data_IF_986776778618
#
_entry.id   IF_986776778618
#
_cell.length_a   1.000
_cell.length_b   1.000
_cell.length_c   1.000
_cell.angle_alpha   90.00
_cell.angle_beta   90.00
_cell.angle_gamma   90.00
#
_symmetry.space_group_name_H-M   'P 1'
#
loop_
_entity.id
_entity.type
_entity.pdbx_description
1 polymer ?
#
# COMPACT_ATOMS: atom_id res chain seq x y z
N UNK A 1 -35.29 -16.64 -3.82
CA UNK A 1 -33.87 -16.74 -3.09
C UNK A 1 -33.01 -15.68 -2.65
N UNK A 2 -33.78 -14.35 -1.68
CA UNK A 2 -32.92 -13.15 -1.00
C UNK A 2 -31.19 -13.54 -0.71
N UNK A 3 -30.15 -12.92 -0.77
CA UNK A 3 -28.76 -12.80 -0.54
C UNK A 3 -29.09 -12.87 0.65
N UNK A 4 -28.71 -13.78 1.69
CA UNK A 4 -28.67 -13.61 3.25
C UNK A 4 -27.32 -12.76 3.72
N UNK A 5 -26.72 -11.95 2.67
CA UNK A 5 -25.85 -11.07 3.34
C UNK A 5 -25.97 -9.34 2.87
N UNK A 6 -26.83 -8.34 3.28
CA UNK A 6 -26.75 -7.08 2.85
C UNK A 6 -25.59 -6.21 3.26
N UNK A 7 -24.40 -6.31 3.07
CA UNK A 7 -23.72 -5.63 3.57
C UNK A 7 -24.23 -3.79 2.98
N UNK A 8 -24.77 -3.25 4.02
CA UNK A 8 -25.42 -2.05 3.55
C UNK A 8 -24.11 -1.56 2.89
N UNK A 9 -23.74 -1.10 1.54
CA UNK A 9 -22.73 -0.19 0.76
C UNK A 9 -22.96 1.46 1.67
N UNK A 10 -22.15 1.89 2.79
CA UNK A 10 -22.42 2.96 3.40
C UNK A 10 -22.46 4.01 2.08
N UNK A 11 -23.44 4.67 1.91
CA UNK A 11 -23.16 5.98 0.85
C UNK A 11 -22.25 6.92 1.25
N UNK A 12 -20.98 7.14 0.85
CA UNK A 12 -20.35 8.05 0.86
C UNK A 12 -21.16 9.20 0.89
N UNK A 13 -20.39 10.61 1.75
CA UNK A 13 -21.25 12.03 1.69
C UNK A 13 -20.83 12.33 -0.38
N UNK A 14 -22.07 13.00 -0.32
CA UNK A 14 -22.11 13.68 -0.98
C UNK A 14 -20.68 14.91 -1.92
N UNK A 15 -20.08 15.70 -0.87
CA UNK A 15 -19.05 16.56 -0.94
C UNK A 15 -17.71 15.42 -0.68
N UNK A 16 -17.62 14.52 -0.94
CA UNK A 16 -16.40 13.75 -1.01
C UNK A 16 -16.30 13.27 -2.31
N UNK A 17 -14.87 14.25 -2.75
CA UNK A 17 -14.83 13.59 -4.25
C UNK A 17 -14.62 11.91 -4.31
N UNK A 18 -14.59 11.53 -5.99
CA UNK A 18 -14.62 10.57 -5.99
C UNK A 18 -13.53 9.34 -5.96
N UNK A 19 -12.51 9.96 -5.82
CA UNK A 19 -11.13 9.45 -5.28
C UNK A 19 -10.97 9.49 -4.23
N UNK A 20 -11.51 10.16 -3.15
CA UNK A 20 -11.48 10.29 -1.52
C UNK A 20 -12.69 8.73 -1.03
N UNK A 21 -13.03 7.82 -1.82
CA UNK A 21 -13.93 7.00 -1.61
C UNK A 21 -12.84 5.77 -1.17
N UNK A 22 -13.44 4.82 -0.33
CA UNK A 22 -13.07 3.65 0.21
C UNK A 22 -13.08 2.69 -0.94
N UNK A 23 -13.20 2.42 -2.07
CA UNK A 23 -13.72 1.42 -3.15
C UNK A 23 -12.72 1.13 -3.49
N UNK A 24 -12.22 -0.13 -3.46
CA UNK A 24 -11.34 -0.91 -4.23
C UNK A 24 -11.54 -0.98 -5.45
N UNK A 25 -11.44 0.00 -6.51
CA UNK A 25 -11.30 -0.48 -7.91
C UNK A 25 -10.07 -1.07 -8.15
N UNK A 26 -9.73 -2.17 -8.84
CA UNK A 26 -8.99 -3.05 -9.70
C UNK A 26 -9.11 -3.69 -10.85
N UNK A 27 -8.79 -2.85 -12.22
CA UNK A 27 -8.78 -3.41 -13.45
C UNK A 27 -7.87 -5.22 -13.27
N UNK A 28 -8.36 -5.82 -14.14
CA UNK A 28 -8.00 -7.31 -14.07
C UNK A 28 -6.80 -8.12 -13.98
N UNK A 29 -5.77 -7.21 -15.16
CA UNK A 29 -4.09 -6.84 -14.98
C UNK A 29 -3.98 -6.54 -13.65
N UNK A 30 -4.13 -5.15 -12.61
CA UNK A 30 -3.71 -5.07 -11.36
C UNK A 30 -3.98 -6.26 -10.50
N UNK A 31 -5.10 -6.92 -10.59
CA UNK A 31 -5.46 -8.15 -9.76
C UNK A 31 -4.24 -9.56 -9.39
N UNK A 32 -3.66 -9.34 -10.68
CA UNK A 32 -2.96 -10.28 -11.25
C UNK A 32 -1.14 -9.70 -10.29
N UNK A 33 -1.35 -8.08 -10.55
CA UNK A 33 0.09 -7.56 -9.79
C UNK A 33 -0.14 -7.78 -8.10
N UNK A 34 -1.33 -7.68 -8.20
CA UNK A 34 -1.68 -7.71 -6.26
C UNK A 34 -1.50 -8.87 -5.62
N UNK A 35 -1.69 -10.07 -6.57
CA UNK A 35 -1.68 -11.38 -6.12
C UNK A 35 0.07 -11.79 -6.69
N UNK A 36 0.87 -11.36 -7.30
CA UNK A 36 1.97 -11.24 -7.03
C UNK A 36 2.50 -10.43 -6.01
N UNK A 37 2.35 -9.35 -5.66
CA UNK A 37 2.53 -8.62 -4.22
C UNK A 37 2.53 -9.18 -3.13
N UNK A 38 1.51 -9.46 -3.22
CA UNK A 38 1.08 -10.71 -1.98
C UNK A 38 2.01 -11.58 -1.48
N UNK A 39 2.08 -12.46 -2.30
CA UNK A 39 3.16 -13.39 -2.40
C UNK A 39 4.62 -12.70 -2.17
N UNK A 40 4.90 -12.06 -2.73
CA UNK A 40 6.42 -11.25 -2.65
C UNK A 40 6.73 -11.06 -1.16
N UNK A 41 5.32 -10.27 -0.98
CA UNK A 41 4.97 -9.70 1.01
C UNK A 41 5.37 -11.43 2.00
N UNK A 42 4.66 -11.68 1.44
CA UNK A 42 4.35 -12.82 2.38
C UNK A 42 5.98 -13.60 2.65
N UNK A 43 6.68 -13.79 1.58
CA UNK A 43 8.31 -14.27 1.29
C UNK A 43 8.97 -13.48 2.04
N UNK A 44 8.95 -12.17 1.48
CA UNK A 44 9.62 -10.97 2.87
C UNK A 44 9.63 -11.13 4.00
N UNK A 45 8.31 -11.23 4.26
CA UNK A 45 7.63 -10.81 5.57
C UNK A 45 8.24 -12.55 6.61
N UNK A 46 8.02 -13.84 5.84
CA UNK A 46 8.83 -14.73 6.76
C UNK A 46 10.00 -14.70 6.23
N UNK A 47 11.09 -14.23 5.48
CA UNK A 47 12.54 -14.03 5.28
C UNK A 47 12.86 -12.77 6.86
N UNK A 48 12.16 -11.95 6.95
CA UNK A 48 12.14 -10.92 7.78
C UNK A 48 12.21 -11.16 9.52
N UNK A 49 11.24 -12.10 9.43
CA UNK A 49 11.30 -12.83 10.58
C UNK A 49 12.12 -13.91 11.35
N UNK A 50 12.30 -14.73 9.61
CA UNK A 50 13.67 -15.71 9.71
C UNK A 50 14.79 -14.90 9.66
N UNK A 51 15.53 -14.01 9.80
CA UNK A 51 16.82 -13.12 9.72
C UNK A 51 17.41 -13.42 8.35
N UNK A 52 16.27 -13.90 7.60
CA UNK A 52 17.08 -13.75 6.01
C UNK A 52 17.25 -12.69 4.99
N UNK A 53 17.93 -12.79 4.31
CA UNK A 53 18.14 -11.34 3.50
C UNK A 53 17.38 -11.21 1.99
N UNK A 54 16.58 -12.32 1.62
CA UNK A 54 15.94 -12.11 0.32
C UNK A 54 14.82 -10.57 0.30
N UNK A 55 14.53 -9.87 1.41
CA UNK A 55 13.74 -9.11 0.81
C UNK A 55 14.41 -8.11 -0.34
N UNK A 56 15.85 -8.00 -0.09
CA UNK A 56 16.76 -6.98 -0.98
C UNK A 56 16.70 -7.63 -2.17
N UNK A 57 16.09 -8.53 -2.67
CA UNK A 57 16.14 -9.16 -3.80
C UNK A 57 14.71 -8.82 -4.57
N UNK A 58 13.85 -8.39 -3.52
CA UNK A 58 12.70 -8.15 -4.06
C UNK A 58 12.53 -6.36 -4.48
N UNK A 59 13.76 -5.43 -3.78
CA UNK A 59 13.46 -4.28 -3.73
C UNK A 59 13.23 -3.48 -5.12
N UNK A 60 13.69 -3.98 -5.61
CA UNK A 60 14.20 -3.86 -7.90
C UNK A 60 12.67 -4.25 -8.39
N UNK A 61 11.85 -5.35 -7.98
CA UNK A 61 10.85 -5.48 -8.43
C UNK A 61 9.68 -5.00 -7.86
N UNK A 62 9.44 -4.64 -6.82
CA UNK A 62 8.86 -4.10 -5.95
C UNK A 62 8.73 -2.16 -6.85
N UNK A 63 9.77 -1.56 -6.78
CA UNK A 63 10.26 -0.77 -7.73
C UNK A 63 9.98 -0.70 -9.27
N UNK A 64 10.16 -1.44 -10.06
CA UNK A 64 9.81 -1.64 -11.16
C UNK A 64 7.95 -2.19 -11.25
N UNK A 65 7.46 -2.90 -10.43
CA UNK A 65 6.23 -2.70 -10.00
C UNK A 65 5.14 -1.64 -10.24
N UNK A 66 5.87 -0.47 -9.24
CA UNK A 66 5.64 1.10 -8.79
C UNK A 66 5.13 1.41 -9.83
N UNK A 67 6.36 1.33 -10.57
CA UNK A 67 7.14 2.15 -12.22
C UNK A 67 6.22 1.85 -13.00
N UNK A 68 5.68 0.74 -13.33
CA UNK A 68 5.18 -0.09 -14.18
C UNK A 68 3.37 0.35 -13.57
N UNK A 69 2.74 0.88 -12.46
CA UNK A 69 1.41 1.34 -12.04
C UNK A 69 1.66 2.36 -12.30
N UNK A 70 2.55 3.62 -12.28
CA UNK A 70 3.00 4.40 -12.78
C UNK A 70 2.82 4.81 -14.32
N UNK A 71 3.06 3.85 -15.13
CA UNK A 71 3.13 4.04 -16.61
C UNK A 71 1.62 3.89 -17.05
N UNK A 72 1.30 2.47 -16.22
CA UNK A 72 -0.37 2.39 -16.33
C UNK A 72 -1.57 3.19 -15.88
N UNK A 73 -1.62 4.20 -14.79
CA UNK A 73 -2.14 5.35 -14.63
C UNK A 73 -2.00 6.57 -15.15
N UNK A 74 -0.97 6.77 -15.97
CA UNK A 74 -1.15 7.93 -16.89
C UNK A 74 -1.06 7.50 -18.09
N UNK A 75 -0.96 6.19 -18.74
CA UNK A 75 -1.98 5.43 -20.09
C UNK A 75 -3.19 6.16 -19.71
N UNK A 76 -4.31 5.64 -18.74
CA UNK A 76 -5.72 5.83 -18.31
C UNK A 76 -5.56 7.34 -18.62
N UNK A 77 -4.88 8.11 -17.69
CA UNK A 77 -5.27 9.57 -17.82
C UNK A 77 -5.27 9.90 -19.28
N UNK A 78 -3.90 9.75 -20.25
CA UNK A 78 -4.41 10.06 -21.47
C UNK A 78 -5.23 9.48 -22.63
N UNK A 79 -6.29 8.72 -21.80
CA UNK A 79 -7.29 8.04 -22.47
C UNK A 79 -8.61 8.88 -21.75
N UNK A 80 -8.48 9.24 -21.01
CA UNK A 80 -9.55 10.58 -20.41
C UNK A 80 -10.26 9.20 -19.37
N UNK A 81 -9.95 8.20 -18.93
CA UNK A 81 -10.53 7.13 -17.90
C UNK A 81 -10.45 7.79 -16.59
N UNK A 82 -9.44 8.63 -16.55
CA UNK A 82 -8.75 9.59 -15.07
C UNK A 82 -8.28 10.16 -15.09
N UNK A 83 -8.41 11.30 -14.26
CA UNK A 83 -8.11 12.88 -14.44
C UNK A 83 -6.72 12.92 -13.60
N UNK A 84 -5.90 13.81 -14.58
CA UNK A 84 -4.44 13.91 -14.24
C UNK A 84 -4.40 14.26 -12.76
N UNK A 85 -5.61 15.34 -12.58
CA UNK A 85 -5.25 15.15 -11.03
C UNK A 85 -5.11 14.52 -9.98
N UNK A 86 -6.02 13.58 -10.46
CA UNK A 86 -6.29 11.88 -9.43
C UNK A 86 -4.88 11.74 -9.74
N UNK A 87 -4.14 11.26 -10.79
CA UNK A 87 -2.99 10.90 -10.96
C UNK A 87 -1.76 11.03 -10.07
N UNK A 88 -2.05 13.04 -10.31
CA UNK A 88 -1.20 13.64 -9.55
C UNK A 88 -0.90 13.53 -8.15
N UNK A 89 -2.25 13.75 -7.57
CA UNK A 89 -2.54 13.73 -6.20
C UNK A 89 -1.97 12.23 -5.64
N UNK A 90 -2.67 11.01 -6.06
CA UNK A 90 -1.42 10.02 -5.48
C UNK A 90 -0.44 9.32 -5.58
N UNK A 91 0.26 9.82 -7.02
CA UNK A 91 2.06 9.79 -6.51
C UNK A 91 2.66 10.92 -5.67
N UNK A 92 1.61 12.27 -5.92
CA UNK A 92 2.29 12.75 -4.64
C UNK A 92 2.46 12.15 -3.56
N UNK A 93 0.90 11.88 -3.04
CA UNK A 93 0.93 11.37 -1.60
C UNK A 93 1.88 9.99 -1.74
N UNK A 94 1.87 9.21 -2.70
CA UNK A 94 3.45 8.12 -2.44
C UNK A 94 4.47 8.64 -2.62
N UNK A 95 4.78 9.87 -3.43
CA UNK A 95 6.13 10.39 -3.17
C UNK A 95 6.56 10.67 -1.92
N UNK A 96 5.75 12.02 -1.58
CA UNK A 96 5.90 12.47 -0.24
C UNK A 96 5.79 11.69 1.00
N UNK A 97 4.93 10.42 1.53
CA UNK A 97 4.75 9.43 2.19
C UNK A 97 6.40 8.76 2.26
N UNK A 98 6.76 8.03 0.75
CA UNK A 98 8.07 7.29 0.47
C UNK A 98 8.88 8.14 1.03
N UNK A 99 9.35 9.62 0.83
CA UNK A 99 10.41 10.43 1.23
C UNK A 99 10.18 10.60 2.99
N UNK A 100 9.47 10.66 3.73
CA UNK A 100 8.49 11.11 4.87
C UNK A 100 9.31 9.84 6.08
N UNK A 101 9.30 8.59 5.14
CA UNK A 101 9.45 6.95 5.61
C UNK A 101 10.56 6.46 5.48
N UNK A 102 11.80 7.57 4.69
CA UNK A 102 13.18 6.74 4.84
C UNK A 102 13.82 7.22 6.43
N UNK A 103 14.59 6.40 6.38
CA UNK A 103 15.89 6.58 7.68
C UNK A 103 15.94 8.15 7.73
N UNK A 104 16.73 8.68 6.79
CA UNK A 104 17.46 10.17 6.86
C UNK A 104 16.71 10.97 7.86
N UNK A 105 15.05 10.92 6.86
CA UNK A 105 14.11 11.96 7.07
C UNK A 105 13.17 11.35 8.62
N UNK A 106 12.89 10.29 8.59
CA UNK A 106 12.11 9.77 9.70
C UNK A 106 11.22 10.12 10.17
N UNK A 107 10.00 11.05 9.81
CA UNK A 107 9.01 11.95 10.39
C UNK A 107 7.80 10.61 10.29
N UNK A 108 7.47 10.04 9.27
CA UNK A 108 6.42 8.87 9.35
C UNK A 108 7.00 7.67 9.50
N UNK A 109 7.78 7.05 9.07
CA UNK A 109 8.55 6.06 9.68
C UNK A 109 10.34 6.23 9.55
N UNK A 110 10.81 5.28 9.92
CA UNK A 110 12.09 5.27 10.28
C UNK A 110 12.80 3.93 9.33
N UNK A 111 12.46 4.14 8.33
CA UNK A 111 12.81 2.58 7.04
C UNK A 111 13.96 2.77 6.61
N UNK A 112 14.20 1.40 6.36
CA UNK A 112 14.94 1.09 4.96
C UNK A 112 14.86 1.13 3.52
N UNK A 113 15.33 1.56 2.65
CA UNK A 113 14.83 1.55 1.11
C UNK A 113 13.37 0.90 0.88
N UNK A 114 14.38 -0.74 0.84
CA UNK A 114 13.87 -1.67 1.20
C UNK A 114 12.40 -1.61 1.39
N UNK A 115 11.84 -1.16 2.76
CA UNK A 115 10.76 -1.59 2.95
C UNK A 115 9.42 -0.23 2.49
N UNK A 116 9.83 1.08 2.25
CA UNK A 116 9.72 1.91 1.54
C UNK A 116 9.59 1.73 -0.12
N UNK A 117 9.97 0.84 -0.12
CA UNK A 117 10.00 0.54 -1.89
C UNK A 117 8.63 -0.41 -1.59
N UNK A 118 8.34 -1.46 -0.31
CA UNK A 118 7.04 -2.81 -0.53
C UNK A 118 5.73 -1.69 -0.01
N UNK A 119 6.10 -0.45 0.68
CA UNK A 119 5.16 0.61 0.81
C UNK A 119 4.40 1.46 -0.13
N UNK A 120 5.41 1.76 -1.36
CA UNK A 120 5.06 2.36 -2.42
C UNK A 120 4.37 1.44 -3.09
N UNK A 121 5.23 0.21 -3.14
CA UNK A 121 4.99 -0.52 -4.58
C UNK A 121 3.12 -1.13 -3.99
N UNK A 122 2.57 -1.22 -2.75
CA UNK A 122 1.23 -1.99 -2.44
C UNK A 122 0.58 -0.31 -2.56
N UNK A 123 1.20 0.71 -1.96
CA UNK A 123 0.16 2.00 -2.42
C UNK A 123 -0.13 2.47 -3.70
N UNK A 124 0.81 1.65 -4.74
CA UNK A 124 0.62 1.69 -6.08
C UNK A 124 -0.45 1.16 -6.78
N UNK A 125 -1.20 0.48 -6.13
CA UNK A 125 -2.38 -0.37 -6.43
C UNK A 125 -3.86 0.34 -5.96
N UNK A 126 -3.31 1.33 -5.04
CA UNK A 126 -4.47 2.54 -4.16
C UNK A 126 -5.19 3.10 -4.84
N UNK A 127 -6.27 3.55 -4.66
CA UNK A 127 -6.92 4.97 -5.04
C UNK A 127 -6.42 6.26 -3.86
N UNK A 128 -6.07 7.32 -4.40
CA UNK A 128 -5.39 8.34 -3.40
C UNK A 128 -6.33 8.36 -2.12
N UNK A 129 -7.46 8.38 -1.81
CA UNK A 129 -8.16 8.18 -0.22
C UNK A 129 -7.59 6.98 0.01
N UNK A 130 -7.45 5.58 -0.35
CA UNK A 130 -6.90 4.61 0.27
C UNK A 130 -5.20 4.05 -0.01
N UNK A 131 -4.25 5.34 -0.13
CA UNK A 131 -3.33 5.50 -0.21
C UNK A 131 -3.35 5.95 1.74
N UNK A 132 -4.15 7.39 1.74
CA UNK A 132 -3.95 7.93 2.81
C UNK A 132 -4.40 6.77 4.38
N UNK A 133 -5.64 6.02 4.34
CA UNK A 133 -6.21 4.84 5.03
C UNK A 133 -4.88 4.21 4.90
N UNK A 134 -4.11 3.65 3.64
CA UNK A 134 -3.36 2.42 3.94
C UNK A 134 -1.80 2.95 4.89
N UNK A 135 -0.96 4.43 4.67
CA UNK A 135 -0.45 4.84 5.48
C UNK A 135 -0.57 5.43 6.99
N UNK A 136 -2.09 5.49 7.02
CA UNK A 136 -2.16 5.18 8.53
C UNK A 136 -2.68 4.30 9.72
N UNK A 137 -3.59 3.34 8.66
CA UNK A 137 -3.26 1.75 9.70
C UNK A 137 -2.03 1.25 9.63
N UNK A 138 -0.86 1.29 8.40
CA UNK A 138 0.55 0.88 8.44
C UNK A 138 1.42 1.59 9.40
N UNK A 139 0.97 3.20 9.72
CA UNK A 139 1.51 3.65 10.91
C UNK A 139 1.18 3.01 12.75
N UNK A 140 -0.57 2.92 12.85
CA UNK A 140 -1.50 2.05 13.96
C UNK A 140 -0.65 1.11 13.92
N UNK A 141 -0.23 -0.07 13.30
CA UNK A 141 0.31 -0.90 13.19
C UNK A 141 1.99 -1.47 13.31
N UNK A 142 2.45 -0.27 13.19
CA UNK A 142 3.52 -0.23 13.24
C UNK A 142 4.21 0.40 14.42
N UNK A 143 3.18 0.72 15.45
CA UNK A 143 2.99 1.57 16.87
C UNK A 143 2.97 0.70 18.24
N UNK A 144 2.19 -0.40 17.49
CA UNK A 144 1.21 -1.64 18.17
C UNK A 144 2.91 -2.89 18.35
N UNK A 145 3.20 -3.11 16.75
CA UNK A 145 4.21 -4.09 16.80
C UNK A 145 5.39 -3.69 17.07
N UNK A 146 6.07 -2.45 16.99
CA UNK A 146 7.06 -2.23 17.27
C UNK A 146 8.01 -2.29 18.50
N UNK A 147 6.86 -2.45 19.45
CA UNK A 147 7.58 -2.52 20.66
C UNK A 147 7.64 -4.48 20.98
N UNK A 148 7.16 -5.00 20.20
CA UNK A 148 7.06 -6.49 20.04
C UNK A 148 8.02 -7.20 19.18
N UNK A 149 8.16 -6.66 18.40
CA UNK A 149 8.92 -7.16 17.38
C UNK A 149 10.85 -6.52 17.08
N UNK A 150 10.46 -5.23 18.11
CA UNK A 150 11.90 -4.33 18.49
C UNK A 150 12.87 -5.27 19.34
N UNK A 151 12.07 -5.88 20.17
CA UNK A 151 13.09 -6.44 21.24
C UNK A 151 14.59 -6.26 21.36
N UNK A 152 15.37 -5.30 22.10
CA UNK A 152 17.00 -5.32 21.42
C UNK A 152 17.54 -5.08 20.25
N UNK A 153 16.58 -5.12 18.74
CA UNK A 153 17.21 -5.01 17.86
C UNK A 153 17.69 -4.05 17.37
N UNK A 154 19.09 -3.57 16.44
CA UNK A 154 19.22 -2.66 15.91
C UNK A 154 18.63 -2.18 14.85
N UNK A 155 17.77 -3.23 14.08
CA UNK A 155 16.86 -2.67 13.21
C UNK A 155 15.22 -3.83 13.62
N UNK A 156 14.48 -3.54 13.25
CA UNK A 156 13.46 -4.37 13.58
C UNK A 156 12.00 -4.36 11.78
N UNK A 157 11.61 -5.39 12.42
CA UNK A 157 11.36 -6.54 11.07
C UNK A 157 9.95 -5.19 10.35
N UNK A 158 10.27 -4.96 9.11
CA UNK A 158 9.04 -4.04 9.35
C UNK A 158 8.11 -4.47 8.14
N UNK A 159 8.55 -5.54 7.26
CA UNK A 159 7.77 -6.67 6.52
C UNK A 159 6.59 -6.78 6.61
N UNK A 160 6.25 -7.39 8.10
CA UNK A 160 5.29 -7.95 8.63
C UNK A 160 3.85 -6.98 9.11
N UNK A 161 4.64 -5.39 9.00
CA UNK A 161 3.62 -4.29 9.30
C UNK A 161 3.21 -3.82 7.99
N UNK A 162 3.67 -4.42 6.71
CA UNK A 162 3.29 -3.52 4.89
C UNK A 162 2.32 -4.94 4.98
N UNK A 163 2.66 -6.23 5.11
CA UNK A 163 1.64 -7.23 4.97
C UNK A 163 0.04 -7.19 5.87
N UNK A 164 0.36 -6.67 6.47
CA UNK A 164 -0.98 -6.63 7.65
C UNK A 164 -1.63 -5.48 7.21
N UNK A 165 -0.49 -4.00 6.89
CA UNK A 165 -2.10 -3.01 6.45
C UNK A 165 -2.39 -2.87 5.06
N UNK A 166 -1.50 -4.02 3.68
CA UNK A 166 -1.95 -4.02 2.83
C UNK A 166 -3.13 -4.81 2.70
N UNK A 167 -3.36 -6.30 3.64
CA UNK A 167 -5.09 -7.01 3.89
C UNK A 167 -5.80 -6.39 4.49
N UNK A 168 -5.13 -5.16 5.62
CA UNK A 168 -6.26 -4.49 6.28
C UNK A 168 -6.92 -3.77 5.27
N UNK A 169 -6.34 -2.83 4.69
CA UNK A 169 -6.72 -2.16 3.50
C UNK A 169 -7.83 -2.36 2.14
N UNK A 170 -6.53 -3.67 1.73
CA UNK A 170 -7.47 -4.03 0.73
C UNK A 170 -8.92 -5.22 1.59
N UNK A 171 -9.40 -5.78 2.75
CA UNK A 171 -10.20 -6.03 3.31
C UNK A 171 -11.58 -4.53 3.23
N UNK A 172 -10.93 -3.57 4.14
CA UNK A 172 -11.49 -2.38 4.12
C UNK A 172 -12.45 -2.17 2.31
N UNK A 173 -11.29 -2.10 1.84
CA UNK A 173 -11.89 -1.04 0.24
C UNK A 173 -12.65 -2.59 -0.13
N UNK A 174 -12.62 -3.72 0.07
CA UNK A 174 -13.88 -4.42 -0.70
C UNK A 174 -15.02 -4.22 0.02
N UNK A 175 -15.05 -4.62 1.53
CA UNK A 175 -16.40 -3.98 2.31
C UNK A 175 -17.38 -2.65 1.87
N UNK A 176 -16.96 -2.10 1.59
CA UNK A 176 -17.33 -0.23 0.98
C UNK A 176 -18.29 -0.56 -0.82
#
# INVERSE_FOLDING_TARGET
MPPLFGARAMSAPTWLPDWLTPTLELAPTQQFGLAFLLGSFTVATWSDLKRLSAQREFVEIWLLFALAMLGYDVWRAQGGEVSWLRVGVKWGLIGLASLLSLRPVGVLFRLAPADVAALAAAASLLTPGLVILFYTVARLLAVVAGPLLGGGRSAWPFMPVVTLATFAVLVLGWLW
#
